data_IF_679078819725
#
_entry.id   IF_679078819725
#
_cell.length_a   1.000
_cell.length_b   1.000
_cell.length_c   1.000
_cell.angle_alpha   90.00
_cell.angle_beta   90.00
_cell.angle_gamma   90.00
#
_symmetry.space_group_name_H-M   'P 1'
#
loop_
_entity.id
_entity.type
_entity.pdbx_description
1 polymer ?
#
# COMPACT_ATOMS: atom_id res chain seq x y z
N UNK A 1 -2.73 -23.23 4.83
CA UNK A 1 -2.13 -21.73 5.37
C UNK A 1 -2.71 -21.00 4.18
N UNK A 2 -4.18 -20.10 4.10
CA UNK A 2 -4.46 -19.11 3.40
C UNK A 2 -4.03 -17.35 3.44
N UNK A 3 -2.96 -16.58 3.08
CA UNK A 3 -3.00 -15.29 3.31
C UNK A 3 -4.40 -14.87 3.68
N UNK A 4 -4.50 -14.10 4.68
CA UNK A 4 -5.65 -13.04 4.79
C UNK A 4 -6.05 -12.46 3.36
N UNK A 5 -7.25 -11.71 3.07
CA UNK A 5 -7.66 -11.07 2.50
C UNK A 5 -7.32 -9.66 2.30
N UNK A 6 -6.17 -9.16 1.38
CA UNK A 6 -5.85 -7.64 0.97
C UNK A 6 -4.91 -7.48 0.10
N UNK A 7 -4.47 -6.37 0.04
CA UNK A 7 -3.42 -5.92 -1.05
C UNK A 7 -1.85 -6.67 -0.93
N UNK A 8 -1.65 -7.57 -2.19
CA UNK A 8 0.07 -7.74 -2.24
C UNK A 8 0.83 -7.49 -3.08
N UNK A 9 1.63 -7.36 -3.42
CA UNK A 9 2.75 -7.27 -4.21
C UNK A 9 2.60 -8.05 -5.66
N UNK A 10 2.40 -7.65 -6.70
CA UNK A 10 2.00 -8.49 -7.50
C UNK A 10 3.63 -9.08 -8.41
N UNK A 11 3.70 -10.29 -8.34
CA UNK A 11 5.36 -10.59 -8.71
C UNK A 11 5.67 -10.23 -10.22
N UNK A 12 5.03 -10.13 -11.04
CA UNK A 12 5.04 -10.02 -12.72
C UNK A 12 4.78 -8.84 -12.80
N UNK A 13 4.30 -8.06 -12.12
CA UNK A 13 4.24 -6.26 -12.57
C UNK A 13 4.49 -5.35 -11.04
N UNK A 14 6.07 -5.50 -11.13
CA UNK A 14 6.59 -4.56 -10.42
C UNK A 14 6.13 -2.95 -10.45
N UNK A 15 5.56 -2.40 -9.19
CA UNK A 15 5.09 -1.10 -8.96
C UNK A 15 3.32 -1.38 -8.98
N UNK A 16 3.16 -2.65 -9.21
CA UNK A 16 1.67 -2.99 -8.76
C UNK A 16 1.50 -3.75 -7.83
N UNK A 17 -0.09 -3.79 -7.22
CA UNK A 17 -0.31 -4.40 -5.80
C UNK A 17 -1.91 -4.89 -6.66
N UNK A 18 -1.84 -6.37 -6.13
CA UNK A 18 -3.29 -7.00 -6.58
C UNK A 18 -3.95 -7.44 -5.53
N UNK A 19 -5.11 -7.39 -5.15
CA UNK A 19 -6.20 -7.92 -4.33
C UNK A 19 -6.05 -9.61 -3.85
N UNK A 20 -6.07 -9.91 -2.70
CA UNK A 20 -6.37 -11.09 -2.40
C UNK A 20 -7.15 -11.40 -1.73
N UNK A 21 -8.52 -12.06 -2.30
CA UNK A 21 -9.77 -12.52 -1.33
C UNK A 21 -9.54 -13.42 -0.06
N UNK A 22 -8.16 -14.39 0.13
CA UNK A 22 -8.11 -15.41 0.99
C UNK A 22 -8.27 -16.57 0.03
N UNK A 23 -8.94 -16.54 -1.04
CA UNK A 23 -9.08 -18.00 -1.69
C UNK A 23 -8.17 -17.83 -3.13
N UNK A 24 -8.46 -16.51 -3.44
CA UNK A 24 -7.90 -16.24 -5.21
C UNK A 24 -7.59 -14.77 -5.48
N UNK A 25 -6.86 -14.85 -6.03
CA UNK A 25 -6.49 -12.82 -6.93
C UNK A 25 -7.79 -12.55 -7.24
N UNK A 26 -8.32 -11.43 -7.10
CA UNK A 26 -9.35 -10.69 -7.86
C UNK A 26 -9.02 -9.95 -8.67
N UNK A 27 -9.67 -9.73 -9.92
CA UNK A 27 -9.40 -8.38 -10.79
C UNK A 27 -8.71 -7.06 -10.54
N UNK A 28 -9.03 -6.78 -9.23
CA UNK A 28 -8.75 -5.65 -8.53
C UNK A 28 -7.30 -5.60 -8.53
N UNK A 29 -6.38 -4.56 -9.10
CA UNK A 29 -5.37 -3.86 -9.08
C UNK A 29 -4.99 -2.60 -8.91
N UNK A 30 -4.14 -2.31 -8.17
CA UNK A 30 -3.76 -0.68 -7.61
C UNK A 30 -2.52 -0.65 -7.99
N UNK A 31 -2.03 0.71 -8.90
CA UNK A 31 -0.72 0.80 -8.43
C UNK A 31 0.36 1.13 -6.71
N UNK A 32 1.04 0.25 -6.95
CA UNK A 32 1.87 -0.09 -5.82
C UNK A 32 2.37 1.48 -5.47
N UNK A 33 1.19 2.82 -4.88
CA UNK A 33 1.88 3.65 -4.47
C UNK A 33 2.98 3.00 -2.63
N UNK A 34 4.27 3.32 -2.84
CA UNK A 34 4.66 3.08 -1.76
C UNK A 34 4.47 4.08 -1.03
N UNK A 35 3.53 3.57 0.64
CA UNK A 35 3.31 4.23 1.97
C UNK A 35 3.70 5.71 2.36
N UNK A 36 4.28 6.46 0.90
CA UNK A 36 4.88 7.99 1.36
C UNK A 36 4.72 8.59 1.05
N UNK A 37 3.39 8.92 0.01
CA UNK A 37 2.79 10.54 0.00
C UNK A 37 1.60 10.90 0.56
N UNK A 38 1.62 10.06 2.11
CA UNK A 38 1.01 10.99 3.25
C UNK A 38 1.65 11.16 4.92
N UNK A 39 2.78 10.90 4.58
CA UNK A 39 3.69 11.96 5.90
C UNK A 39 3.71 12.82 5.37
N UNK A 40 3.41 13.92 4.32
CA UNK A 40 3.53 15.35 4.25
C UNK A 40 2.78 15.89 5.28
N UNK A 41 3.32 16.94 6.39
CA UNK A 41 3.13 17.97 6.88
C UNK A 41 2.58 17.59 8.09
N UNK A 42 2.78 17.91 9.10
CA UNK A 42 3.26 18.39 10.46
C UNK A 42 4.35 18.53 11.37
N UNK A 43 5.39 19.93 11.15
CA UNK A 43 6.60 20.04 11.80
C UNK A 43 5.67 21.44 12.44
N UNK A 44 5.53 21.20 13.67
CA UNK A 44 4.71 22.21 14.40
C UNK A 44 6.25 23.34 14.21
N UNK A 45 5.73 24.03 14.06
CA UNK A 45 6.92 25.38 14.38
C UNK A 45 6.58 25.79 15.51
N UNK A 46 7.12 25.43 16.34
CA UNK A 46 7.12 25.75 18.06
C UNK A 46 8.22 25.65 18.58
N UNK A 47 9.59 26.82 19.21
CA UNK A 47 9.42 27.33 19.65
C UNK A 47 10.16 28.72 19.88
N UNK A 48 9.11 30.39 19.84
CA UNK A 48 10.45 31.34 19.92
C UNK A 48 11.48 31.13 21.56
N UNK A 49 12.83 31.73 21.33
CA UNK A 49 13.22 32.52 22.07
C UNK A 49 13.19 33.82 22.66
#
# INVERSE_FOLDING_TARGET
MSAPPGWYPDPELMGRERYWDGQTWTDQSRRYEPRSRHRRRTCPLYTAV
#
